data_IF_272060870818
#
_entry.id   IF_272060870818
#
_cell.length_a   1.000
_cell.length_b   1.000
_cell.length_c   1.000
_cell.angle_alpha   90.00
_cell.angle_beta   90.00
_cell.angle_gamma   90.00
#
_symmetry.space_group_name_H-M   'P 1'
#
loop_
_entity.id
_entity.type
_entity.pdbx_description
1 polymer ?
#
# COMPACT_ATOMS: atom_id res chain seq x y z
N UNK A 1 21.93 -38.92 5.78
CA UNK A 1 20.86 -38.92 5.13
C UNK A 1 20.04 -37.83 5.79
N UNK A 2 19.99 -37.90 6.75
CA UNK A 2 19.02 -36.52 7.78
C UNK A 2 19.66 -35.22 7.27
N UNK A 3 21.11 -34.90 7.10
CA UNK A 3 21.33 -33.69 6.74
C UNK A 3 20.65 -33.29 5.78
N UNK A 4 20.43 -33.97 4.23
CA UNK A 4 20.24 -33.66 3.13
C UNK A 4 18.78 -33.32 3.04
N UNK A 5 18.06 -33.95 4.07
CA UNK A 5 16.29 -33.78 4.47
C UNK A 5 15.99 -32.35 4.71
N UNK A 6 17.35 -32.09 5.44
CA UNK A 6 16.96 -30.82 6.24
C UNK A 6 17.25 -29.43 5.57
N UNK A 7 17.94 -30.16 4.80
CA UNK A 7 18.78 -28.40 3.68
C UNK A 7 17.22 -28.95 2.39
N UNK A 8 16.60 -29.80 2.15
CA UNK A 8 15.83 -29.15 1.44
C UNK A 8 14.35 -28.57 2.18
N UNK A 9 14.09 -29.20 3.47
CA UNK A 9 13.02 -28.61 3.69
C UNK A 9 13.28 -26.91 4.18
N UNK A 10 14.90 -26.84 3.94
CA UNK A 10 15.41 -25.21 4.01
C UNK A 10 14.87 -24.57 3.26
N UNK A 11 15.20 -25.25 2.16
CA UNK A 11 15.10 -24.34 0.57
C UNK A 11 13.69 -24.38 0.72
N UNK A 12 13.18 -25.47 0.78
CA UNK A 12 11.35 -25.27 0.39
C UNK A 12 11.12 -24.26 1.39
N UNK A 13 11.44 -23.87 2.33
CA UNK A 13 11.04 -22.86 3.27
C UNK A 13 11.20 -21.52 2.67
N UNK A 14 12.44 -21.49 2.38
CA UNK A 14 12.90 -20.13 1.49
C UNK A 14 12.22 -19.76 0.43
N UNK A 15 12.13 -20.91 -0.55
CA UNK A 15 11.23 -21.15 -1.42
C UNK A 15 9.82 -20.24 -1.73
N UNK A 16 8.64 -20.94 -0.74
CA UNK A 16 7.64 -20.54 -0.08
C UNK A 16 7.74 -19.56 0.10
N UNK A 17 8.62 -18.62 1.37
CA UNK A 17 8.81 -17.13 1.72
C UNK A 17 8.84 -15.97 0.46
N UNK A 18 9.99 -16.58 -0.27
CA UNK A 18 9.98 -15.52 -1.80
C UNK A 18 9.20 -15.66 -2.21
N UNK A 19 8.23 -16.45 -2.40
CA UNK A 19 7.04 -16.57 -3.49
C UNK A 19 5.88 -15.75 -2.53
N UNK A 20 5.94 -15.60 -1.08
CA UNK A 20 4.68 -14.56 -0.77
C UNK A 20 4.63 -13.62 -0.58
N UNK A 21 5.94 -13.10 -0.53
CA UNK A 21 6.65 -11.92 -0.86
C UNK A 21 6.34 -11.47 -2.12
N UNK A 22 6.67 -12.30 -3.13
CA UNK A 22 6.35 -11.75 -4.67
C UNK A 22 4.87 -11.82 -4.83
N UNK A 23 3.84 -12.68 -4.20
CA UNK A 23 2.67 -12.62 -4.05
C UNK A 23 2.13 -11.15 -3.73
N UNK A 24 2.72 -10.62 -2.07
CA UNK A 24 2.40 -9.57 -1.56
C UNK A 24 2.87 -8.02 -2.79
N UNK A 25 3.90 -8.30 -3.17
CA UNK A 25 4.31 -7.36 -4.01
C UNK A 25 3.23 -6.58 -5.43
N UNK A 26 2.72 -8.28 -5.93
CA UNK A 26 1.62 -7.83 -6.89
C UNK A 26 0.49 -7.41 -6.37
N UNK A 27 -0.02 -7.86 -5.15
CA UNK A 27 -1.05 -6.88 -4.74
C UNK A 27 -0.83 -5.93 -4.32
N UNK A 28 0.22 -5.33 -4.18
CA UNK A 28 0.50 -3.85 -3.73
C UNK A 28 0.41 -3.52 -5.13
N UNK A 29 0.84 -3.99 -6.30
CA UNK A 29 0.82 -3.27 -8.05
C UNK A 29 -0.78 -3.32 -7.95
N UNK A 30 -1.46 -4.12 -8.20
CA UNK A 30 -2.71 -4.30 -8.88
C UNK A 30 -3.48 -2.84 -7.85
N UNK A 31 -3.20 -3.05 -6.63
CA UNK A 31 -3.81 -1.58 -5.84
C UNK A 31 -3.65 -0.52 -6.59
N UNK A 32 -2.27 -0.15 -7.12
CA UNK A 32 -1.90 1.35 -7.31
C UNK A 32 -2.32 1.01 -9.05
N UNK A 33 -2.50 -0.13 -9.68
CA UNK A 33 -3.19 -0.34 -10.81
C UNK A 33 -4.80 0.28 -10.74
N UNK A 34 -5.62 -0.09 -9.81
CA UNK A 34 -7.39 -0.40 -9.92
C UNK A 34 -6.89 1.19 -9.34
N UNK A 35 -6.49 1.75 -8.69
CA UNK A 35 -6.38 3.50 -7.95
C UNK A 35 -6.09 4.61 -9.10
N UNK A 36 -4.85 4.32 -9.86
CA UNK A 36 -4.36 4.80 -11.03
C UNK A 36 -5.94 4.97 -11.90
N UNK A 37 -6.34 3.82 -12.85
CA UNK A 37 -7.54 3.60 -13.47
C UNK A 37 -8.94 4.40 -12.33
N UNK A 38 -9.22 4.22 -11.48
CA UNK A 38 -10.16 5.24 -10.75
C UNK A 38 -9.86 6.17 -10.83
N UNK A 39 -8.60 7.02 -10.50
CA UNK A 39 -8.60 8.29 -11.02
C UNK A 39 -8.38 9.21 -11.65
N UNK A 40 -7.57 8.49 -13.15
CA UNK A 40 -7.60 8.28 -14.67
C UNK A 40 -9.28 8.87 -15.12
N UNK A 41 -10.41 8.03 -14.56
CA UNK A 41 -11.98 8.40 -14.34
C UNK A 41 -11.81 9.76 -14.11
N UNK A 42 -12.04 9.74 -12.73
CA UNK A 42 -12.17 10.66 -12.22
C UNK A 42 -11.42 12.21 -12.61
N UNK A 43 -10.49 12.10 -13.02
CA UNK A 43 -9.65 12.96 -14.02
C UNK A 43 -10.83 13.59 -14.81
N UNK A 44 -11.21 12.49 -15.98
CA UNK A 44 -11.99 12.97 -17.13
C UNK A 44 -13.47 13.43 -16.90
N UNK A 45 -14.12 12.92 -15.83
CA UNK A 45 -14.89 13.47 -15.35
C UNK A 45 -15.13 14.72 -15.18
N UNK A 46 -14.14 15.17 -14.53
CA UNK A 46 -13.81 16.68 -14.12
C UNK A 46 -13.67 17.76 -15.17
N UNK A 47 -12.90 17.14 -16.19
CA UNK A 47 -12.37 17.59 -17.23
C UNK A 47 -13.94 18.42 -18.30
N UNK A 48 -14.39 17.02 -18.23
CA UNK A 48 -15.96 16.93 -19.15
C UNK A 48 -16.97 18.03 -18.41
N UNK A 49 -16.73 17.88 -16.88
CA UNK A 49 -17.52 18.80 -16.26
C UNK A 49 -17.11 20.75 -16.83
N UNK A 50 -15.75 20.65 -16.79
CA UNK A 50 -15.22 22.24 -17.41
C UNK A 50 -15.35 22.67 -18.94
N UNK A 51 -15.43 21.73 -19.46
CA UNK A 51 -15.85 22.21 -21.21
C UNK A 51 -16.94 22.22 -21.03
N UNK A 52 -18.00 21.08 -20.54
CA UNK A 52 -20.02 21.22 -21.05
C UNK A 52 -20.55 22.42 -19.95
N UNK A 53 -20.07 22.52 -19.03
CA UNK A 53 -20.42 24.14 -18.43
C UNK A 53 -20.67 25.62 -19.32
N UNK A 54 -21.28 25.44 -20.12
CA UNK A 54 -21.93 26.55 -20.57
C UNK A 54 -23.03 27.47 -19.69
N UNK A 55 -22.52 28.51 -18.82
CA UNK A 55 -23.41 29.29 -18.50
C UNK A 55 -24.23 30.25 -18.79
N UNK A 56 -25.46 29.81 -19.15
CA UNK A 56 -26.44 30.62 -19.86
C UNK A 56 -26.55 31.85 -19.77
N UNK A 57 -26.48 33.03 -20.01
CA UNK A 57 -26.72 34.69 -19.97
C UNK A 57 -27.86 35.10 -19.17
N UNK A 58 -28.60 34.27 -19.07
CA UNK A 58 -29.97 34.54 -17.86
C UNK A 58 -29.53 34.24 -16.87
N UNK A 59 -28.87 33.22 -16.38
CA UNK A 59 -28.43 32.86 -15.23
C UNK A 59 -27.31 33.50 -14.55
N UNK A 60 -27.30 34.95 -15.04
CA UNK A 60 -25.86 35.38 -13.99
C UNK A 60 -27.00 36.55 -13.79
N UNK A 61 -27.83 37.33 -13.97
CA UNK A 61 -29.01 38.27 -13.67
C UNK A 61 -29.69 38.10 -12.84
N UNK A 62 -29.85 36.26 -12.62
CA UNK A 62 -30.23 35.66 -11.24
C UNK A 62 -29.34 35.44 -10.02
N UNK A 63 -27.82 35.05 -10.40
CA UNK A 63 -26.90 34.91 -9.22
C UNK A 63 -26.65 36.13 -9.18
N UNK A 64 -26.68 36.96 -9.78
CA UNK A 64 -26.22 38.68 -9.01
C UNK A 64 -26.92 39.33 -8.36
N UNK A 65 -28.54 38.85 -8.56
CA UNK A 65 -29.77 38.97 -7.42
C UNK A 65 -29.29 38.54 -6.22
N UNK A 66 -29.06 37.76 -5.94
CA UNK A 66 -28.18 36.53 -4.99
C UNK A 66 -27.22 36.55 -4.38
N UNK A 67 -26.18 37.72 -4.71
CA UNK A 67 -24.66 37.87 -4.36
C UNK A 67 -24.37 36.36 -3.88
N UNK A 68 -24.04 35.29 -4.93
CA UNK A 68 -23.71 33.90 -5.19
C UNK A 68 -22.54 34.01 -6.30
N UNK A 69 -21.81 35.59 -6.71
CA UNK A 69 -20.62 35.68 -7.63
C UNK A 69 -19.71 34.47 -7.08
N UNK A 70 -19.47 34.07 -5.70
CA UNK A 70 -18.36 33.63 -5.74
C UNK A 70 -18.17 32.11 -6.07
N UNK A 71 -19.63 31.83 -6.20
CA UNK A 71 -19.79 29.92 -6.43
C UNK A 71 -18.87 29.51 -7.95
N UNK A 72 -18.70 30.62 -8.90
CA UNK A 72 -18.40 30.12 -10.12
C UNK A 72 -17.31 30.18 -10.42
N UNK A 73 -15.84 31.00 -9.12
CA UNK A 73 -14.99 30.44 -9.36
C UNK A 73 -14.32 29.63 -8.06
N UNK A 74 -15.39 29.31 -7.24
CA UNK A 74 -15.54 27.88 -6.45
C UNK A 74 -15.70 26.69 -7.38
N UNK A 75 -16.26 26.89 -8.26
CA UNK A 75 -16.27 25.38 -9.10
C UNK A 75 -15.40 24.95 -10.10
N UNK A 76 -14.40 26.46 -10.97
CA UNK A 76 -13.48 26.48 -11.57
C UNK A 76 -12.20 25.82 -10.34
N UNK A 77 -11.90 26.22 -9.27
CA UNK A 77 -10.82 25.80 -8.45
C UNK A 77 -11.17 24.80 -8.12
N UNK A 78 -12.15 23.91 -7.60
CA UNK A 78 -12.40 22.84 -7.35
C UNK A 78 -12.10 21.96 -8.78
N UNK A 79 -12.91 22.37 -9.29
CA UNK A 79 -12.68 21.15 -10.80
C UNK A 79 -10.73 21.15 -11.79
N UNK A 80 -10.46 22.36 -11.16
CA UNK A 80 -9.27 22.33 -11.55
C UNK A 80 -8.07 21.35 -10.29
N UNK A 81 -8.31 21.95 -9.04
CA UNK A 81 -7.61 21.04 -8.03
C UNK A 81 -8.34 19.72 -8.52
N UNK A 82 -9.49 19.29 -8.50
CA UNK A 82 -9.21 17.64 -8.37
C UNK A 82 -8.78 17.24 -9.98
N UNK A 83 -8.70 17.91 -10.66
CA UNK A 83 -7.93 17.54 -12.09
C UNK A 83 -6.58 17.49 -11.81
N UNK A 84 -6.17 18.42 -11.24
CA UNK A 84 -4.70 18.59 -10.47
C UNK A 84 -3.68 17.23 -9.99
N UNK A 85 -5.03 16.71 -8.83
CA UNK A 85 -4.46 15.66 -7.61
C UNK A 85 -4.79 14.64 -8.59
N UNK A 86 -6.02 14.30 -9.44
CA UNK A 86 -6.10 13.30 -10.07
C UNK A 86 -4.68 12.83 -11.10
N UNK A 87 -4.22 13.66 -12.00
CA UNK A 87 -3.30 13.44 -12.47
C UNK A 87 -2.11 13.48 -11.78
N UNK A 88 -2.01 13.68 -10.81
CA UNK A 88 -0.81 13.81 -9.41
C UNK A 88 -1.11 12.37 -9.09
N UNK A 89 -2.14 11.67 -8.67
CA UNK A 89 -2.20 10.28 -8.07
C UNK A 89 -1.87 9.36 -9.37
N UNK A 90 -2.23 9.79 -10.55
CA UNK A 90 -2.15 8.19 -11.75
C UNK A 90 -0.66 8.39 -11.69
N UNK A 91 0.02 9.93 -11.78
CA UNK A 91 1.71 9.89 -12.25
C UNK A 91 2.68 9.17 -10.99
N UNK A 92 2.45 9.10 -10.07
CA UNK A 92 2.95 8.79 -8.71
C UNK A 92 2.52 7.20 -8.41
N UNK A 93 1.39 6.92 -8.90
CA UNK A 93 1.07 5.74 -8.69
C UNK A 93 1.86 5.03 -10.00
N UNK A 94 1.80 5.43 -11.52
CA UNK A 94 2.41 4.55 -12.42
C UNK A 94 3.81 4.58 -12.01
N UNK A 95 4.92 5.39 -11.55
CA UNK A 95 6.54 5.49 -11.20
C UNK A 95 6.50 4.67 -10.28
N UNK A 96 5.65 4.54 -9.16
CA UNK A 96 5.38 3.48 -7.91
C UNK A 96 5.46 2.42 -8.53
N UNK A 97 4.34 1.57 -9.20
CA UNK A 97 4.64 0.30 -9.92
C UNK A 97 6.02 0.31 -10.86
N UNK A 98 6.27 1.12 -11.70
CA UNK A 98 7.97 0.65 -12.36
C UNK A 98 9.17 0.71 -11.57
N UNK A 99 9.10 1.61 -10.27
CA UNK A 99 10.46 1.24 -9.47
C UNK A 99 9.93 0.44 -8.48
N UNK A 100 8.83 0.00 -8.00
CA UNK A 100 8.42 -1.48 -7.61
C UNK A 100 9.11 -2.45 -8.38
N UNK A 101 8.91 -2.58 -9.35
CA UNK A 101 9.27 -3.80 -10.01
C UNK A 101 10.60 -4.39 -10.51
N UNK A 102 11.49 -2.44 -10.36
CA UNK A 102 12.71 -2.39 -10.31
C UNK A 102 13.60 -2.63 -9.86
N UNK A 103 13.06 -2.52 -8.15
CA UNK A 103 13.75 -2.68 -6.94
C UNK A 103 13.35 -4.38 -6.97
N UNK A 104 12.83 -5.12 -7.21
CA UNK A 104 11.99 -6.56 -7.59
C UNK A 104 13.32 -7.18 -7.89
N UNK A 105 13.77 -6.61 -9.29
CA UNK A 105 14.81 -7.16 -10.20
C UNK A 105 16.02 -7.37 -9.96
N UNK A 106 16.80 -6.14 -9.53
CA UNK A 106 17.80 -5.58 -9.40
C UNK A 106 18.49 -6.03 -7.64
N UNK A 107 17.52 -6.58 -6.69
CA UNK A 107 18.11 -7.00 -5.88
C UNK A 107 18.75 -8.02 -5.79
N UNK A 108 20.12 -7.95 -5.90
CA UNK A 108 21.52 -9.06 -5.93
C UNK A 108 21.79 -9.32 -3.84
N UNK A 109 20.82 -9.00 -3.27
CA UNK A 109 20.20 -9.35 -1.73
C UNK A 109 19.43 -9.74 -0.77
N UNK A 110 19.44 -10.56 -0.27
CA UNK A 110 18.32 -11.01 0.26
C UNK A 110 17.13 -10.54 0.84
N UNK A 111 17.61 -8.85 0.88
CA UNK A 111 16.56 -7.93 2.22
C UNK A 111 16.09 -6.76 0.96
N UNK A 112 16.38 -6.66 -0.38
CA UNK A 112 15.81 -5.99 -1.54
C UNK A 112 14.41 -6.03 -1.87
N UNK A 113 13.45 -7.07 -1.44
CA UNK A 113 12.46 -7.38 -1.86
C UNK A 113 11.36 -6.69 -0.68
N UNK A 114 11.97 -6.98 0.38
CA UNK A 114 11.13 -6.37 1.91
C UNK A 114 11.32 -5.08 1.88
N UNK A 115 12.41 -4.11 1.36
CA UNK A 115 12.98 -2.82 1.19
C UNK A 115 12.05 -2.64 0.52
N UNK A 116 12.11 -3.20 -0.82
CA UNK A 116 11.01 -2.26 -1.86
C UNK A 116 9.46 -1.73 -1.51
N UNK A 117 8.78 -3.64 -0.78
CA UNK A 117 7.29 -3.74 -0.22
C UNK A 117 7.38 -2.77 0.92
N UNK A 118 7.79 -2.64 2.15
CA UNK A 118 7.93 -1.63 3.18
C UNK A 118 8.04 -0.02 2.40
N UNK A 119 8.26 0.48 1.63
CA UNK A 119 8.75 1.56 0.61
C UNK A 119 7.79 2.27 0.06
N UNK A 120 6.85 0.82 -0.94
CA UNK A 120 5.85 1.08 -1.32
C UNK A 120 4.74 1.33 -0.15
N UNK A 121 4.22 0.48 0.57
CA UNK A 121 3.76 0.63 1.54
C UNK A 121 3.51 1.52 2.26
N UNK A 122 4.91 2.36 2.69
CA UNK A 122 5.06 4.10 3.43
C UNK A 122 4.46 5.03 2.22
N UNK A 123 4.63 4.90 1.08
CA UNK A 123 4.02 5.67 -0.10
C UNK A 123 2.50 5.77 0.11
N UNK A 124 2.03 4.61 0.41
CA UNK A 124 0.52 4.31 0.21
C UNK A 124 -0.63 5.82 0.69
N UNK A 125 -0.13 5.50 1.90
CA UNK A 125 -0.61 6.39 2.87
C UNK A 125 -1.02 8.37 2.56
N UNK A 126 0.59 8.91 1.54
CA UNK A 126 -0.13 9.72 0.85
C UNK A 126 -0.60 9.62 0.10
N UNK A 127 -0.38 8.68 -1.37
CA UNK A 127 -1.48 8.60 -2.50
C UNK A 127 -3.01 8.45 -1.99
N UNK A 128 -3.39 8.02 -1.08
CA UNK A 128 -4.89 7.74 -0.02
C UNK A 128 -4.97 8.91 0.06
N UNK A 129 -4.02 9.61 0.96
CA UNK A 129 -5.03 10.90 0.96
C UNK A 129 -4.80 12.29 -0.10
N UNK A 130 -4.05 12.04 -0.80
CA UNK A 130 -4.31 12.85 -2.62
C UNK A 130 -5.20 12.50 -3.04
N UNK A 131 -5.58 11.28 -3.47
CA UNK A 131 -7.06 10.64 -4.20
C UNK A 131 -8.36 11.53 -3.03
N UNK A 132 -8.23 11.32 -1.85
CA UNK A 132 -9.05 11.19 -1.01
C UNK A 132 -9.53 12.83 -1.42
N UNK A 133 -8.64 13.61 -1.31
CA UNK A 133 -8.41 15.11 -1.34
C UNK A 133 -9.50 15.64 -2.87
N UNK A 134 -8.91 14.75 -3.52
CA UNK A 134 -9.31 14.56 -5.46
C UNK A 134 -10.80 14.64 -5.14
N UNK A 135 -11.29 13.55 -4.97
CA UNK A 135 -12.59 13.12 -4.45
C UNK A 135 -13.59 13.91 -3.46
N UNK A 136 -12.86 14.65 -2.78
CA UNK A 136 -13.46 16.01 -2.21
C UNK A 136 -13.77 17.19 -3.14
N UNK A 137 -12.12 17.45 -3.52
CA UNK A 137 -12.53 18.27 -4.17
C UNK A 137 -13.51 18.30 -5.64
N UNK A 138 -13.60 16.93 -6.52
CA UNK A 138 -15.02 16.70 -7.23
C UNK A 138 -16.08 17.14 -6.62
N UNK A 139 -16.30 16.72 -5.53
CA UNK A 139 -17.45 16.60 -4.48
C UNK A 139 -17.75 18.28 -4.48
N UNK A 140 -17.08 18.88 -4.21
CA UNK A 140 -17.74 20.42 -3.64
C UNK A 140 -17.83 20.94 -5.25
N UNK A 141 -17.48 20.77 -6.54
CA UNK A 141 -17.62 21.48 -8.07
C UNK A 141 -18.88 20.99 -8.21
N UNK A 142 -18.96 19.49 -7.93
CA UNK A 142 -20.23 19.15 -8.36
C UNK A 142 -21.59 19.63 -7.63
N UNK A 143 -21.03 19.77 -6.25
CA UNK A 143 -22.46 20.70 -5.23
C UNK A 143 -22.44 22.30 -5.92
N UNK A 144 -21.10 22.72 -6.48
CA UNK A 144 -21.73 23.80 -6.29
C UNK A 144 -22.11 23.86 -8.42
N UNK A 145 -21.86 23.10 -9.58
CA UNK A 145 -22.80 23.17 -10.23
C UNK A 145 -23.92 22.89 -10.06
N UNK A 146 -24.26 22.00 -8.91
CA UNK A 146 -25.84 21.93 -9.15
C UNK A 146 -26.74 23.08 -8.54
N UNK A 147 -26.13 23.84 -7.59
CA UNK A 147 -26.67 24.94 -7.16
C UNK A 147 -26.96 25.88 -8.54
N UNK A 148 -26.12 26.20 -9.20
CA UNK A 148 -25.84 27.10 -9.89
C UNK A 148 -27.23 26.71 -10.88
N UNK A 149 -26.55 25.41 -11.42
CA UNK A 149 -28.10 24.46 -12.23
C UNK A 149 -29.41 24.68 -12.28
N UNK A 150 -29.73 23.97 -10.19
CA UNK A 150 -31.00 24.32 -9.87
C UNK A 150 -31.77 25.50 -9.14
N UNK A 151 -30.97 26.10 -8.60
CA UNK A 151 -31.04 27.10 -8.04
C UNK A 151 -32.20 26.75 -6.32
N UNK A 152 -32.55 27.19 -6.26
CA UNK A 152 -33.26 26.87 -4.97
C UNK A 152 -33.69 25.48 -4.70
N UNK A 153 -34.16 24.92 -5.56
CA UNK A 153 -34.49 23.11 -5.90
C UNK A 153 -33.22 22.35 -5.94
N UNK A 154 -31.85 22.94 -5.76
CA UNK A 154 -30.42 22.61 -5.30
C UNK A 154 -30.55 22.02 -4.18
N UNK A 155 -31.27 23.04 -3.06
CA UNK A 155 -31.19 22.10 -1.81
C UNK A 155 -31.28 20.62 -1.34
N UNK A 156 -31.94 20.44 -1.90
CA UNK A 156 -32.49 18.82 -1.95
C UNK A 156 -31.40 18.23 -2.81
N UNK A 157 -31.02 18.60 -3.45
CA UNK A 157 -29.97 17.50 -4.41
C UNK A 157 -28.80 17.65 -3.50
N UNK A 158 -28.58 19.03 -3.11
CA UNK A 158 -27.39 18.80 -2.14
C UNK A 158 -27.44 17.91 -0.83
N UNK A 159 -28.28 17.95 0.02
CA UNK A 159 -29.07 16.90 0.83
C UNK A 159 -28.61 14.90 0.14
N UNK A 160 -29.07 14.85 -0.68
CA UNK A 160 -29.15 13.50 -1.28
C UNK A 160 -27.33 13.01 -1.29
N UNK A 161 -26.64 14.16 -2.15
CA UNK A 161 -25.00 14.18 -2.39
C UNK A 161 -24.26 14.04 -1.10
N UNK A 162 -24.57 15.10 -0.11
CA UNK A 162 -23.86 15.39 1.26
C UNK A 162 -24.30 13.52 1.77
N UNK A 163 -25.50 13.01 1.92
CA UNK A 163 -26.29 11.98 2.72
C UNK A 163 -25.17 10.67 1.84
N UNK A 164 -25.17 10.86 0.97
CA UNK A 164 -24.37 9.87 0.11
C UNK A 164 -22.80 9.95 0.36
N UNK A 165 -22.60 11.22 0.51
CA UNK A 165 -20.83 11.54 0.63
C UNK A 165 -20.64 10.87 2.30
N UNK A 166 -21.80 11.27 2.98
CA UNK A 166 -21.26 11.09 4.63
C UNK A 166 -21.41 9.50 4.35
N UNK A 167 -22.17 8.86 4.24
CA UNK A 167 -22.43 7.54 4.37
C UNK A 167 -20.68 6.88 3.44
N UNK A 168 -20.34 7.38 2.50
CA UNK A 168 -18.99 6.81 2.34
C UNK A 168 -18.06 7.00 2.99
N UNK A 169 -17.90 7.60 3.32
CA UNK A 169 -16.76 8.33 4.70
C UNK A 169 -17.04 7.69 5.64
N UNK A 170 -18.46 7.05 6.21
CA UNK A 170 -18.68 6.19 7.49
C UNK A 170 -18.22 4.95 6.76
N UNK A 171 -18.59 4.71 5.29
CA UNK A 171 -17.95 3.24 5.25
C UNK A 171 -16.40 3.20 4.90
N UNK A 172 -16.18 3.77 4.74
CA UNK A 172 -14.56 3.98 4.64
C UNK A 172 -13.78 3.81 5.79
N UNK A 173 -14.36 4.57 6.82
CA UNK A 173 -13.56 4.65 8.61
C UNK A 173 -14.27 3.03 8.91
N UNK A 174 -15.44 2.70 9.14
CA UNK A 174 -15.64 1.87 8.86
C UNK A 174 -14.90 0.59 8.75
N UNK A 175 -14.30 0.83 7.65
CA UNK A 175 -13.52 -0.49 7.04
C UNK A 175 -11.85 -0.28 7.30
N UNK A 176 -11.69 0.63 7.43
CA UNK A 176 -10.01 1.33 8.14
C UNK A 176 -10.50 0.46 9.50
N UNK A 177 -11.16 0.84 10.38
CA UNK A 177 -11.23 0.74 11.82
C UNK A 177 -11.18 -1.23 11.69
N UNK A 178 -12.26 -1.77 10.86
CA UNK A 178 -11.93 -3.48 11.28
C UNK A 178 -10.77 -3.69 10.28
N UNK A 179 -10.10 -2.88 9.41
CA UNK A 179 -8.47 -3.54 8.94
C UNK A 179 -7.22 -3.20 9.60
N UNK A 180 -7.98 -2.45 10.54
CA UNK A 180 -6.79 -1.96 11.58
C UNK A 180 -6.23 -3.20 12.79
N UNK A 181 -5.64 -3.85 11.99
CA UNK A 181 -4.97 -5.47 12.79
C UNK A 181 -3.86 -4.71 13.93
N UNK A 182 -4.15 -4.98 15.26
CA UNK A 182 -3.20 -4.50 16.16
C UNK A 182 -1.97 -5.23 15.37
N UNK A 183 -0.79 -4.04 15.87
CA UNK A 183 0.05 -4.44 15.23
C UNK A 183 1.33 -5.96 16.43
N UNK A 184 0.34 -6.21 17.25
CA UNK A 184 1.27 -7.42 17.97
C UNK A 184 0.48 -9.22 17.39
N UNK A 185 -0.99 -8.94 17.02
CA UNK A 185 -1.22 -9.92 16.06
C UNK A 185 -0.98 -10.18 14.44
N UNK A 186 -0.39 -8.92 14.15
CA UNK A 186 0.53 -9.12 12.79
C UNK A 186 1.60 -10.04 12.63
N UNK A 187 0.78 -11.45 12.59
CA UNK A 187 2.13 -12.44 12.32
C UNK A 187 2.67 -11.61 11.02
N UNK A 188 4.17 -11.46 11.87
CA UNK A 188 5.44 -10.92 10.73
C UNK A 188 5.63 -12.27 10.56
N UNK A 189 5.90 -12.97 9.04
CA UNK A 189 6.17 -14.34 8.46
C UNK A 189 7.97 -14.74 8.61
N UNK A 190 7.92 -14.20 10.03
CA UNK A 190 9.66 -14.37 10.80
C UNK A 190 9.14 -16.02 11.37
N UNK A 191 9.12 -16.48 10.31
CA UNK A 191 9.47 -17.95 10.81
C UNK A 191 10.72 -18.04 12.05
N UNK A 192 10.30 -18.11 12.91
CA UNK A 192 10.85 -18.45 14.64
C UNK A 192 11.04 -19.73 14.68
N UNK A 193 11.81 -21.00 14.06
CA UNK A 193 12.26 -22.15 14.79
C UNK A 193 12.96 -22.44 16.32
N UNK A 194 12.16 -22.70 17.61
CA UNK A 194 13.37 -22.71 18.56
C UNK A 194 13.58 -24.20 18.05
N UNK A 195 14.52 -24.00 18.34
CA UNK A 195 15.80 -25.55 18.21
C UNK A 195 15.92 -25.08 19.68
N UNK A 196 15.75 -26.17 20.48
CA UNK A 196 15.97 -25.84 21.81
C UNK A 196 16.09 -24.43 22.66
N UNK A 197 17.29 -24.40 23.42
CA UNK A 197 17.44 -23.14 23.80
C UNK A 197 17.49 -21.86 23.24
N UNK A 198 18.16 -22.07 22.04
CA UNK A 198 18.18 -20.96 20.88
C UNK A 198 17.06 -20.72 19.94
N UNK A 199 16.46 -19.32 19.69
CA UNK A 199 15.51 -19.18 18.87
C UNK A 199 16.13 -18.22 17.64
N UNK A 200 16.24 -19.40 16.49
CA UNK A 200 16.70 -18.86 15.33
C UNK A 200 16.08 -18.49 14.30
N UNK A 201 16.33 -17.04 14.47
CA UNK A 201 15.26 -16.19 13.02
C UNK A 201 15.54 -16.77 11.76
N UNK A 202 14.88 -17.42 10.95
CA UNK A 202 14.69 -18.33 9.80
C UNK A 202 15.10 -17.02 8.62
N UNK A 203 14.30 -16.19 8.92
CA UNK A 203 14.51 -14.36 8.01
C UNK A 203 16.05 -14.07 7.74
N UNK A 204 16.69 -14.14 8.92
CA UNK A 204 17.92 -13.89 8.81
C UNK A 204 19.17 -14.78 8.69
N UNK A 205 18.88 -15.82 8.68
CA UNK A 205 19.82 -16.81 7.84
C UNK A 205 20.03 -16.77 6.72
N UNK A 206 21.37 -15.73 6.42
CA UNK A 206 21.62 -15.73 4.78
C UNK A 206 22.82 -16.75 4.66
N UNK A 207 22.92 -17.23 3.47
CA UNK A 207 23.85 -18.22 3.17
C UNK A 207 25.13 -18.06 3.81
N UNK A 208 25.96 -17.09 4.18
CA UNK A 208 27.05 -16.69 5.17
C UNK A 208 27.16 -17.39 6.48
N UNK A 209 25.72 -17.21 7.20
CA UNK A 209 25.43 -17.88 8.35
C UNK A 209 25.29 -19.27 8.35
N UNK A 210 24.67 -19.97 7.04
CA UNK A 210 24.67 -21.27 6.93
C UNK A 210 25.79 -21.95 6.87
N UNK A 211 27.05 -21.25 6.70
CA UNK A 211 28.65 -21.51 6.54
C UNK A 211 29.03 -21.85 8.12
N UNK A 212 28.41 -20.18 8.79
CA UNK A 212 29.27 -20.17 10.18
C UNK A 212 28.49 -21.31 11.47
N UNK A 213 27.42 -21.21 11.41
CA UNK A 213 26.59 -22.79 11.89
C UNK A 213 26.55 -23.68 12.02
N UNK A 214 27.25 -24.17 10.43
CA UNK A 214 27.98 -25.65 10.22
C UNK A 214 29.30 -25.79 10.66
N UNK A 215 29.97 -24.50 10.53
CA UNK A 215 31.02 -24.92 11.28
C UNK A 215 31.28 -24.36 12.69
N UNK A 216 30.12 -24.14 13.52
CA UNK A 216 29.55 -24.12 14.96
C UNK A 216 29.90 -25.13 15.27
N UNK A 217 28.77 -25.71 14.58
CA UNK A 217 27.79 -27.59 14.89
C UNK A 217 29.19 -28.69 14.29
N UNK A 218 30.23 -28.09 13.62
CA UNK A 218 31.07 -29.30 13.48
C UNK A 218 32.20 -28.92 14.23
N UNK A 219 32.73 -27.72 14.98
CA UNK A 219 33.34 -27.87 16.02
C UNK A 219 32.89 -27.98 17.64
N UNK A 220 31.69 -28.24 18.26
CA UNK A 220 31.06 -28.54 19.51
C UNK A 220 30.84 -30.02 19.01
N UNK A 221 31.10 -30.83 17.88
CA UNK A 221 31.13 -32.04 17.95
C UNK A 221 32.61 -32.94 18.06
N UNK A 222 33.89 -32.09 18.16
CA UNK A 222 35.15 -32.67 17.81
C UNK A 222 35.37 -32.42 19.97
N UNK A 223 34.76 -31.76 20.72
CA UNK A 223 35.21 -31.31 21.86
C UNK A 223 34.67 -32.50 22.92
N UNK A 224 34.05 -33.94 22.72
CA UNK A 224 33.56 -34.67 23.13
C UNK A 224 34.59 -36.13 23.13
N UNK A 225 35.39 -36.55 22.64
CA UNK A 225 36.40 -37.52 22.19
C UNK A 225 38.02 -38.04 22.75
N UNK A 226 37.90 -37.04 23.69
CA UNK A 226 39.61 -37.12 24.52
C UNK A 226 39.76 -37.56 26.07
N UNK A 227 38.71 -38.51 26.24
CA UNK A 227 38.73 -39.18 27.52
C UNK A 227 38.60 -40.56 27.55
N UNK A 228 38.91 -41.45 27.23
CA UNK A 228 39.74 -43.15 27.46
C UNK A 228 41.05 -43.41 26.93
N UNK A 229 41.66 -43.42 27.26
CA UNK A 229 43.47 -44.20 27.24
C UNK A 229 44.43 -43.73 28.60
N UNK A 230 44.29 -44.34 29.45
CA UNK A 230 45.35 -44.41 29.90
C UNK A 230 45.24 -45.08 31.65
N UNK A 231 44.70 -46.25 31.97
CA UNK A 231 45.66 -47.25 32.82
C UNK A 231 45.05 -49.02 32.63
N UNK A 232 46.04 -50.19 32.45
CA UNK A 232 46.76 -50.28 33.29
C UNK A 232 47.98 -50.89 32.63
N UNK A 233 49.36 -50.37 33.25
CA UNK A 233 50.71 -51.22 32.70
C UNK A 233 50.64 -52.54 34.09
N UNK A 234 50.99 -53.58 33.76
CA UNK A 234 52.02 -54.47 34.88
C UNK A 234 51.82 -54.68 36.04
N UNK A 235 51.20 -55.12 36.85
CA UNK A 235 52.12 -56.69 37.59
C UNK A 235 50.85 -57.54 37.84
#
# INVERSE_FOLDING_TARGET
>A
MLAASKDRFAFEIKRKALQLRQQELELVVQRYNNLAGLASIAAGFAFDSMVELEIPEDTWEELHEHDLEWLEPLFYIGASCALSLAMYVVAVASFTVVFGHRLALLGGKTNSLDKAVAIMLKQHHTLFTAAALAMFSIYVAAVSMVFLKLGRLGIVNMGIFTSFLFLTIYSLYRLNRQLTIEAPALVHGDAHVHMGAHEVDLARLGAEDCLAVEASIAGSSREGDDHVSHTNSLW
#
